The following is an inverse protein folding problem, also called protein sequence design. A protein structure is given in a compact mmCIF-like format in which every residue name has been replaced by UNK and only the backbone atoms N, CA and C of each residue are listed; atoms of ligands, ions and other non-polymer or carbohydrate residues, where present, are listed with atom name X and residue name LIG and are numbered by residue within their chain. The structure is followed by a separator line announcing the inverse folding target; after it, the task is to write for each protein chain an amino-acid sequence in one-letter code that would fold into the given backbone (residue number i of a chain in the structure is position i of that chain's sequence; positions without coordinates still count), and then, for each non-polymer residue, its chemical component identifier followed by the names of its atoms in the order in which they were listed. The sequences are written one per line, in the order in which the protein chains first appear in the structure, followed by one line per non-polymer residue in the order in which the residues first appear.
data_IF_740502577433
#
_entry.id   IF_740502577433
#
_cell.length_a   1.000
_cell.length_b   1.000
_cell.length_c   1.000
_cell.angle_alpha   90.00
_cell.angle_beta   90.00
_cell.angle_gamma   90.00
#
_symmetry.space_group_name_H-M   'P 1'
#
loop_
_entity.id
_entity.type
_entity.pdbx_description
1 polymer ?
#
# COMPACT_ATOMS: atom_id res chain seq x y z
N UNK A 1 -3.21 29.04 -18.90
CA UNK A 1 -2.61 28.18 -19.64
C UNK A 1 -2.24 27.06 -18.38
N UNK A 2 -2.94 25.77 -17.89
CA UNK A 2 -2.63 24.80 -17.71
C UNK A 2 -1.32 24.29 -17.27
N UNK A 3 -0.65 24.11 -16.13
CA UNK A 3 0.48 23.31 -15.70
C UNK A 3 0.02 21.69 -15.85
N UNK A 4 0.47 21.01 -16.65
CA UNK A 4 0.57 19.48 -16.47
C UNK A 4 1.34 19.12 -15.08
N UNK A 5 0.57 18.82 -14.04
CA UNK A 5 1.43 17.94 -13.27
C UNK A 5 1.86 16.83 -13.82
N UNK A 6 3.14 16.96 -13.61
CA UNK A 6 3.89 15.67 -14.41
C UNK A 6 3.48 14.26 -13.92
N UNK A 7 3.08 13.05 -14.30
CA UNK A 7 3.33 12.00 -14.04
C UNK A 7 4.58 11.71 -12.81
N UNK A 8 4.11 11.37 -11.94
CA UNK A 8 5.01 11.72 -10.76
C UNK A 8 5.92 10.35 -10.95
N UNK A 9 6.64 9.64 -11.78
CA UNK A 9 7.19 8.59 -11.82
C UNK A 9 7.62 8.03 -10.65
N UNK A 10 7.24 6.53 -10.32
CA UNK A 10 7.23 5.28 -9.57
C UNK A 10 8.54 5.16 -8.69
N UNK A 11 8.54 5.93 -7.64
CA UNK A 11 10.19 6.12 -6.86
C UNK A 11 10.50 4.46 -6.01
N UNK A 12 11.52 3.67 -6.57
CA UNK A 12 11.94 2.58 -6.09
C UNK A 12 13.10 2.54 -5.01
N UNK A 13 13.85 1.88 -4.05
CA UNK A 13 14.79 1.52 -3.56
C UNK A 13 15.78 0.57 -4.97
N UNK A 14 16.90 0.85 -5.31
CA UNK A 14 17.20 0.08 -6.01
C UNK A 14 17.02 -1.64 -6.20
N UNK A 15 17.02 -2.48 -4.98
CA UNK A 15 16.52 -3.79 -5.19
C UNK A 15 15.17 -4.10 -5.24
N UNK A 16 14.66 -3.18 -5.59
CA UNK A 16 12.71 -3.69 -5.68
C UNK A 16 12.85 -2.42 -7.08
N UNK A 17 13.19 -2.09 -7.90
CA UNK A 17 13.47 -1.45 -9.27
C UNK A 17 12.40 -2.20 -9.97
N UNK A 18 12.03 -3.25 -9.76
CA UNK A 18 11.55 -4.08 -10.71
C UNK A 18 10.28 -4.24 -10.74
N UNK A 19 9.23 -3.14 -9.66
CA UNK A 19 8.12 -2.85 -9.30
C UNK A 19 7.84 -1.41 -10.19
N UNK A 20 6.80 -1.77 -11.05
CA UNK A 20 6.64 -0.58 -12.20
C UNK A 20 5.01 0.16 -11.62
N UNK A 21 4.20 -0.48 -10.87
CA UNK A 21 3.69 0.42 -10.71
C UNK A 21 2.46 -0.12 -9.08
N UNK A 22 1.32 0.59 -8.76
CA UNK A 22 0.68 -0.39 -7.56
C UNK A 22 -0.45 0.48 -7.09
N UNK A 23 -1.34 0.40 -6.79
CA UNK A 23 -2.41 1.03 -5.82
C UNK A 23 -3.43 0.07 -4.43
N UNK A 24 -3.58 0.86 -3.67
CA UNK A 24 -4.15 0.60 -2.46
C UNK A 24 -5.73 -0.47 -2.92
N UNK A 25 -5.70 -1.35 -2.72
CA UNK A 25 -7.25 -2.02 -3.54
C UNK A 25 -8.16 -1.61 -2.33
N UNK A 26 -8.10 -2.04 -1.32
CA UNK A 26 -9.01 -1.82 0.03
C UNK A 26 -8.57 -1.62 1.45
N UNK A 27 -9.16 -1.35 2.29
CA UNK A 27 -8.96 -1.03 3.85
C UNK A 27 -9.88 -2.34 4.29
N UNK A 28 -9.43 -3.38 5.05
CA UNK A 28 -10.29 -3.93 6.15
C UNK A 28 -9.65 -3.12 7.63
N UNK A 29 -10.87 -2.67 8.36
CA UNK A 29 -11.23 -2.53 9.71
C UNK A 29 -12.01 -3.83 10.42
N UNK A 30 -11.30 -4.75 11.43
CA UNK A 30 -11.53 -5.73 12.24
C UNK A 30 -11.58 -5.27 13.27
N UNK A 31 -13.26 -5.40 13.84
CA UNK A 31 -13.36 -5.08 15.22
C UNK A 31 -14.76 -6.06 16.00
N UNK A 32 -14.27 -6.29 17.00
CA UNK A 32 -14.96 -7.82 17.56
C UNK A 32 -15.25 -9.21 16.77
N UNK A 33 -14.43 -9.06 16.13
CA UNK A 33 -14.27 -10.56 15.58
C UNK A 33 -15.00 -10.14 14.09
N UNK A 34 -15.67 -9.35 13.82
CA UNK A 34 -15.90 -8.96 12.19
C UNK A 34 -15.37 -7.92 11.82
N UNK A 35 -14.83 -8.64 10.52
CA UNK A 35 -14.00 -7.64 9.21
C UNK A 35 -15.34 -6.78 8.49
N UNK A 36 -14.97 -5.58 8.47
CA UNK A 36 -15.79 -4.58 7.57
C UNK A 36 -14.86 -4.05 6.61
N UNK A 37 -14.96 -3.90 4.97
CA UNK A 37 -14.40 -3.74 4.03
C UNK A 37 -14.65 -2.36 3.79
N UNK A 38 -13.48 -1.36 4.34
CA UNK A 38 -13.91 -0.17 4.13
C UNK A 38 -13.58 0.62 2.84
N UNK A 39 -14.30 1.36 2.16
CA UNK A 39 -13.95 2.03 0.34
C UNK A 39 -12.84 2.72 0.54
N UNK A 40 -11.85 3.04 -0.25
CA UNK A 40 -10.77 3.63 -0.34
C UNK A 40 -10.42 4.13 -1.61
N UNK A 41 -11.78 4.47 -2.35
CA UNK A 41 -11.81 5.51 -3.30
C UNK A 41 -12.17 7.07 -3.08
N UNK A 42 -12.04 7.29 -1.89
CA UNK A 42 -11.77 8.84 -1.49
C UNK A 42 -10.85 8.89 -0.13
N UNK A 43 -10.54 10.18 0.01
CA UNK A 43 -10.14 10.40 1.71
C UNK A 43 -11.16 10.49 2.89
N UNK A 44 -12.27 9.66 2.31
CA UNK A 44 -13.01 9.86 3.77
C UNK A 44 -12.70 9.21 4.93
N UNK A 45 -11.92 7.85 4.71
CA UNK A 45 -11.76 6.72 5.87
C UNK A 45 -10.50 7.73 6.83
N UNK A 46 -9.64 8.22 6.14
CA UNK A 46 -8.57 9.47 6.67
C UNK A 46 -9.61 10.50 8.16
N UNK A 47 -10.57 10.40 7.98
CA UNK A 47 -11.55 11.12 8.70
C UNK A 47 -12.55 10.38 9.75
N UNK A 48 -12.41 8.61 9.53
CA UNK A 48 -13.36 8.02 10.00
C UNK A 48 -12.74 7.98 11.38
N UNK A 49 -13.48 8.77 12.72
CA UNK A 49 -12.99 7.97 13.94
C UNK A 49 -12.57 6.38 14.46
N UNK A 50 -13.42 5.61 13.84
CA UNK A 50 -13.90 4.12 13.89
C UNK A 50 -12.15 3.77 13.37
N UNK A 51 -11.30 4.33 12.57
CA UNK A 51 -10.34 3.58 11.68
C UNK A 51 -8.97 4.58 12.65
N UNK A 52 -9.28 5.72 12.71
CA UNK A 52 -8.00 6.51 13.28
C UNK A 52 -7.82 6.62 14.80
N UNK A 53 -6.77 6.72 14.71
CA UNK A 53 -6.35 6.19 16.66
C UNK A 53 -6.14 7.69 17.10
N UNK A 54 -5.60 8.56 16.01
CA UNK A 54 -5.13 10.02 16.82
C UNK A 54 -4.85 11.15 15.46
N UNK A 55 -5.31 12.14 15.90
CA UNK A 55 -4.71 12.84 14.84
C UNK A 55 -4.00 14.29 15.41
N UNK A 56 -2.96 14.64 14.54
CA UNK A 56 -2.15 15.90 14.72
C UNK A 56 -2.20 16.91 13.36
N UNK A 57 -1.70 17.83 13.31
CA UNK A 57 -1.26 18.43 12.40
C UNK A 57 -0.74 18.07 11.25
N UNK A 58 0.48 17.16 11.39
CA UNK A 58 1.54 16.47 10.47
C UNK A 58 0.50 15.09 10.02
N UNK A 59 -0.06 14.32 11.04
CA UNK A 59 -0.18 13.10 10.70
C UNK A 59 -1.32 12.63 11.26
N UNK A 60 -2.20 11.74 10.46
CA UNK A 60 -3.22 11.48 10.90
C UNK A 60 -2.55 9.26 10.93
N UNK A 61 -2.62 8.92 12.43
CA UNK A 61 -2.67 7.90 12.74
C UNK A 61 -3.52 6.49 12.92
N UNK A 62 -3.98 5.59 12.15
CA UNK A 62 -4.84 4.65 12.00
C UNK A 62 -4.99 3.64 13.16
N UNK A 63 -5.92 2.89 13.25
CA UNK A 63 -5.79 1.73 14.67
C UNK A 63 -5.24 0.47 14.53
N UNK A 64 -4.95 -0.37 15.24
CA UNK A 64 -4.44 -1.37 15.56
C UNK A 64 -5.34 -2.56 14.57
N UNK A 65 -6.46 -2.17 14.29
CA UNK A 65 -7.69 -3.29 13.75
C UNK A 65 -7.41 -2.77 12.19
N UNK A 66 -6.98 -1.71 11.77
CA UNK A 66 -7.08 -1.82 10.58
C UNK A 66 -5.77 -2.51 9.71
N UNK A 67 -6.43 -3.15 9.01
CA UNK A 67 -5.04 -3.23 7.77
C UNK A 67 -5.25 -3.09 6.26
N UNK A 68 -3.94 -2.08 5.47
CA UNK A 68 -4.34 -2.03 4.25
C UNK A 68 -3.73 -2.84 3.13
N UNK A 69 -4.47 -3.18 2.13
CA UNK A 69 -3.71 -4.14 1.41
C UNK A 69 -3.59 -3.43 -0.10
N UNK A 70 -2.34 -3.57 -0.48
CA UNK A 70 -1.89 -2.55 -1.90
C UNK A 70 -1.51 -4.01 -2.74
N UNK A 71 -1.74 -3.57 -3.51
CA UNK A 71 -1.31 -4.41 -4.81
C UNK A 71 0.18 -4.22 -5.74
N UNK A 72 0.67 -4.53 -5.74
CA UNK A 72 2.05 -4.19 -6.57
C UNK A 72 2.23 -5.04 -7.76
N UNK A 73 2.47 -4.02 -8.84
CA UNK A 73 2.78 -4.57 -10.42
C UNK A 73 4.51 -4.96 -10.90
N UNK A 74 4.38 -5.81 -11.38
CA UNK A 74 5.73 -6.00 -11.74
C UNK A 74 6.35 -5.70 -13.24
N UNK A 75 7.26 -4.99 -13.41
CA UNK A 75 7.75 -4.93 -14.91
C UNK A 75 7.69 -5.70 -15.71
N UNK A 76 8.07 -6.73 -14.76
CA UNK A 76 8.53 -8.36 -15.54
C UNK A 76 7.75 -9.58 -14.99
N UNK A 77 7.14 -10.71 -15.42
CA UNK A 77 6.39 -11.29 -14.91
C UNK A 77 7.76 -12.39 -14.13
N UNK A 78 7.34 -12.64 -12.25
CA UNK A 78 8.63 -13.33 -11.65
C UNK A 78 7.97 -14.65 -11.41
N UNK A 79 8.95 -15.57 -11.10
CA UNK A 79 8.49 -17.24 -11.06
C UNK A 79 7.93 -17.08 -9.69
N UNK A 80 6.77 -18.24 -9.51
CA UNK A 80 6.82 -19.02 -8.17
C UNK A 80 6.71 -19.97 -7.37
N UNK A 81 6.78 -20.46 -6.02
CA UNK A 81 6.90 -21.49 -5.21
C UNK A 81 5.70 -22.23 -6.16
N UNK A 82 6.33 -23.34 -6.58
CA UNK A 82 5.43 -24.56 -7.13
C UNK A 82 4.68 -25.13 -6.05
N UNK A 83 5.21 -25.61 -5.22
CA UNK A 83 4.34 -26.31 -3.87
C UNK A 83 3.10 -25.24 -3.14
N UNK A 84 3.16 -23.72 -3.32
CA UNK A 84 1.73 -23.06 -3.25
C UNK A 84 1.40 -22.22 -4.18
N UNK A 85 1.49 -22.31 -4.90
CA UNK A 85 0.85 -20.90 -5.89
C UNK A 85 0.73 -22.17 -7.31
N UNK A 86 -0.63 -21.41 -7.60
CA UNK A 86 -2.10 -22.26 -8.55
C UNK A 86 -0.93 -21.71 -9.77
N UNK A 87 0.17 -21.07 -10.17
CA UNK A 87 1.01 -20.56 -11.10
C UNK A 87 2.53 -20.51 -11.26
N UNK A 88 2.62 -20.58 -12.05
CA UNK A 88 4.32 -20.76 -12.28
C UNK A 88 5.19 -19.24 -12.35
N UNK A 89 4.33 -18.71 -12.72
CA UNK A 89 4.86 -17.07 -12.61
C UNK A 89 3.72 -15.88 -11.88
N UNK A 90 3.93 -14.66 -11.63
CA UNK A 90 3.23 -13.92 -11.59
C UNK A 90 3.82 -12.53 -11.88
N UNK A 91 2.62 -11.60 -12.69
CA UNK A 91 3.31 -9.98 -12.45
C UNK A 91 2.49 -9.30 -12.11
N UNK A 92 1.80 -9.64 -10.45
CA UNK A 92 1.40 -8.81 -9.37
C UNK A 92 1.72 -9.64 -8.05
N UNK A 93 1.24 -8.54 -7.00
CA UNK A 93 1.71 -9.14 -5.51
C UNK A 93 0.74 -7.98 -4.65
N UNK A 94 0.14 -8.67 -3.94
CA UNK A 94 -0.61 -8.60 -3.07
C UNK A 94 0.64 -8.18 -1.33
N UNK A 95 0.55 -7.26 -0.75
CA UNK A 95 1.14 -6.86 0.43
C UNK A 95 0.44 -6.53 1.19
N UNK A 96 0.22 -6.41 2.85
CA UNK A 96 -0.06 -5.80 3.54
C UNK A 96 0.53 -5.21 5.02
N UNK A 97 -0.30 -4.01 4.97
CA UNK A 97 0.25 -3.13 5.94
C UNK A 97 -0.79 -3.07 7.70
N UNK A 98 -0.10 -3.34 8.54
CA UNK A 98 -1.38 -2.83 10.22
C UNK A 98 -1.25 -1.45 10.21
N UNK A 99 -2.12 -0.84 10.77
CA UNK A 99 -2.97 0.65 10.71
C UNK A 99 -1.92 1.17 12.00
N UNK A 100 -1.17 0.14 12.86
CA UNK A 100 -0.69 1.21 14.04
C UNK A 100 1.07 0.97 13.29
N UNK A 101 1.03 0.78 11.38
CA UNK A 101 2.08 0.76 11.13
C UNK A 101 2.33 1.66 10.10
N UNK A 102 0.69 2.90 9.64
CA UNK A 102 0.60 3.55 8.36
C UNK A 102 -0.15 4.85 9.33
N UNK A 103 0.16 5.76 8.43
CA UNK A 103 -0.05 7.03 8.66
C UNK A 103 -0.63 8.02 7.39
N UNK A 104 -1.83 8.74 7.50
CA UNK A 104 -1.40 9.96 6.21
C UNK A 104 -0.76 11.13 6.99
N UNK A 105 0.01 11.68 5.87
CA UNK A 105 0.70 13.10 6.31
C UNK A 105 -0.34 14.24 5.48
N UNK A 106 -1.05 14.61 6.39
CA UNK A 106 -2.19 15.96 5.27
C UNK A 106 -1.14 16.76 5.04
N UNK A 107 0.08 17.03 5.55
CA UNK A 107 1.03 18.07 4.78
C UNK A 107 1.51 17.76 3.52
N UNK A 108 2.06 16.12 3.08
CA UNK A 108 2.67 15.77 1.97
C UNK A 108 1.15 14.91 1.06
N UNK A 109 0.44 15.24 1.82
CA UNK A 109 -1.23 14.47 1.31
C UNK A 109 -0.52 13.04 0.65
N UNK A 110 0.04 11.88 1.11
CA UNK A 110 0.72 11.01 0.97
C UNK A 110 0.11 10.01 2.24
N UNK A 111 -0.74 8.39 1.85
CA UNK A 111 -0.30 7.51 2.81
C UNK A 111 0.65 6.96 3.09
N UNK A 112 1.25 6.73 4.08
CA UNK A 112 2.15 5.86 4.37
C UNK A 112 2.13 4.62 4.85
N UNK A 113 2.64 3.52 4.77
CA UNK A 113 2.56 2.33 5.14
C UNK A 113 4.18 1.44 5.02
N UNK A 114 4.39 1.56 6.22
CA UNK A 114 5.92 1.83 6.90
C UNK A 114 6.32 0.10 7.09
N UNK A 115 5.61 -0.47 6.86
CA UNK A 115 6.19 -1.95 7.62
C UNK A 115 5.07 -3.00 6.43
N UNK A 116 4.69 -2.33 5.34
CA UNK A 116 4.20 -4.14 4.32
C UNK A 116 5.00 -5.06 4.01
N UNK A 117 4.51 -6.15 4.17
CA UNK A 117 4.75 -7.69 4.08
C UNK A 117 3.69 -8.61 3.41
N UNK A 118 4.40 -9.12 2.41
CA UNK A 118 3.74 -9.88 1.33
C UNK A 118 2.60 -10.92 1.87
N UNK A 119 1.46 -10.90 1.20
CA UNK A 119 0.32 -11.81 1.65
C UNK A 119 0.65 -13.43 1.38
N UNK A 120 1.52 -13.81 0.09
CA UNK A 120 1.74 -14.86 0.37
C UNK A 120 3.42 -15.39 -0.17
N UNK A 121 4.03 -16.30 0.07
CA UNK A 121 5.29 -17.01 -0.01
C UNK A 121 5.72 -16.36 -1.35
N UNK A 122 6.12 -15.10 -0.89
CA UNK A 122 7.00 -14.65 -2.55
C UNK A 122 8.37 -15.19 -3.11
N UNK A 123 8.90 -15.85 -4.11
CA UNK A 123 10.16 -15.91 -4.36
C UNK A 123 11.42 -14.93 -4.33
N UNK A 124 10.39 -13.47 -4.21
CA UNK A 124 11.43 -12.09 -4.61
C UNK A 124 12.00 -12.12 -3.04
N UNK A 125 13.45 -12.54 -3.23
CA UNK A 125 14.15 -12.77 -1.91
C UNK A 125 13.95 -10.85 -1.55
N UNK A 126 13.84 -9.69 -2.30
CA UNK A 126 14.17 -8.36 -2.12
C UNK A 126 12.39 -7.68 -1.39
N UNK A 127 11.39 -8.92 -1.55
CA UNK A 127 10.04 -8.59 -0.90
C UNK A 127 9.99 -9.46 0.22
N UNK A 128 10.81 -10.35 1.08
CA UNK A 128 10.82 -11.37 2.22
C UNK A 128 10.53 -10.24 3.33
N UNK A 129 11.88 -9.38 3.71
CA UNK A 129 11.59 -8.23 4.62
C UNK A 129 10.68 -7.56 4.49
N UNK A 130 10.17 -6.53 5.61
CA UNK A 130 9.22 -5.56 5.50
C UNK A 130 10.05 -4.40 4.65
N UNK A 131 8.68 -3.68 3.97
CA UNK A 131 9.00 -2.49 3.23
C UNK A 131 7.95 -1.45 3.49
N UNK A 132 8.36 0.20 3.19
CA UNK A 132 7.97 0.96 2.72
C UNK A 132 7.14 0.74 1.24
N UNK A 133 5.78 1.96 1.46
CA UNK A 133 4.90 1.69 0.67
C UNK A 133 4.28 3.27 0.68
N UNK A 134 4.45 4.51 -0.15
CA UNK A 134 3.99 5.64 -0.05
C UNK A 134 3.08 5.80 -1.47
N UNK A 135 1.65 5.92 -0.76
CA UNK A 135 0.65 6.24 -1.79
C UNK A 135 0.06 7.83 -2.06
N UNK A 136 -0.25 8.52 -3.16
CA UNK A 136 -0.55 9.65 -3.54
C UNK A 136 -2.19 9.02 -3.83
N UNK A 137 -2.66 9.84 -3.10
CA UNK A 137 -4.18 10.19 -4.03
C UNK A 137 -4.44 11.39 -5.18
N UNK A 138 -4.87 10.21 -6.41
CA UNK A 138 -5.16 11.50 -7.52
C UNK A 138 -6.53 10.97 -8.20
N UNK A 139 -6.78 11.29 -9.54
CA UNK A 139 -8.04 11.04 -10.16
C UNK A 139 -8.15 9.96 -10.22
N UNK A 140 -7.89 8.75 -10.37
CA UNK A 140 -7.76 7.32 -10.09
C UNK A 140 -8.28 6.63 -9.00
N UNK A 141 -7.49 7.10 -8.15
CA UNK A 141 -7.40 6.65 -6.61
C UNK A 141 -6.06 6.78 -5.55
N UNK A 142 -6.31 5.86 -4.61
CA UNK A 142 -4.76 5.85 -4.47
C UNK A 142 -3.76 4.97 -5.37
N UNK A 143 -2.68 5.34 -6.06
CA UNK A 143 -1.61 4.78 -6.24
C UNK A 143 -0.22 5.06 -5.85
N UNK A 144 0.57 4.16 -6.21
CA UNK A 144 2.05 4.19 -5.22
C UNK A 144 2.58 5.00 -6.02
N UNK A 145 3.44 5.49 -4.95
CA UNK A 145 4.11 7.05 -5.32
C UNK A 145 5.69 6.19 -5.50
N UNK A 146 5.82 5.69 -3.94
CA UNK A 146 7.65 5.08 -3.60
C UNK A 146 7.33 3.65 -3.06
N UNK A 147 7.95 3.08 -3.44
CA UNK A 147 8.54 1.48 -2.49
C UNK A 147 10.28 1.68 -2.46
N UNK A 148 10.10 1.65 -1.11
CA UNK A 148 11.27 2.32 -0.16
C UNK A 148 11.57 0.69 0.80
N UNK A 149 13.07 0.22 0.96
CA UNK A 149 13.31 -0.69 1.62
C UNK A 149 14.32 -0.12 3.01
#
# INVERSE_FOLDING_TARGET
MSKKQGAQGLETSPELSFIKQGHLNLLIHTKDGEQRLVPVDSLAFIDDPQLVRSRTMDQVNFNSECIFKVTLDFSEPIPCIEETAVREMTDWVLCSCKGNNAFYSPVEKRLILQSCTVCLQSNVRALVDPFVVMLLYNEEGWVVDRVLK
#
